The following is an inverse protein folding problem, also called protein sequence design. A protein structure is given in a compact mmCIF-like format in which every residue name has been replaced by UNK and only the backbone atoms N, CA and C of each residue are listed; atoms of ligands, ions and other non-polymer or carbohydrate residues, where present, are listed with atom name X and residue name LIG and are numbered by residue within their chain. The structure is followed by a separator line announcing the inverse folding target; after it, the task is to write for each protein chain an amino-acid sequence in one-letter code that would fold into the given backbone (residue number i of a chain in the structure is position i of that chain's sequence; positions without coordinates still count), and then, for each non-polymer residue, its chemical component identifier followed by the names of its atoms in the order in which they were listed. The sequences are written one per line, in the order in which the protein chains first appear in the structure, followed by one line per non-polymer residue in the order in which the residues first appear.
data_IF_435908046669
#
_entry.id   IF_435908046669
#
_cell.length_a   1.000
_cell.length_b   1.000
_cell.length_c   1.000
_cell.angle_alpha   90.00
_cell.angle_beta   90.00
_cell.angle_gamma   90.00
#
_symmetry.space_group_name_H-M   'P 1'
#
loop_
_entity.id
_entity.type
_entity.pdbx_description
1 polymer ?
#
# COMPACT_ATOMS: atom_id res chain seq x y z
N UNK A 1 -16.30 -19.78 26.14
CA UNK A 1 -16.95 -19.15 25.45
C UNK A 1 -16.65 -19.08 24.63
N UNK A 2 -17.15 -18.76 23.45
CA UNK A 2 -16.95 -18.52 21.86
C UNK A 2 -17.15 -16.46 21.89
N UNK A 3 -16.33 -16.16 21.20
CA UNK A 3 -16.78 -14.56 21.36
C UNK A 3 -17.50 -14.09 20.27
N UNK A 4 -18.39 -13.87 20.34
CA UNK A 4 -19.52 -13.71 19.22
C UNK A 4 -20.01 -12.39 19.33
N UNK A 5 -20.00 -11.33 18.36
CA UNK A 5 -20.92 -10.53 18.24
C UNK A 5 -22.27 -10.30 18.29
N UNK A 6 -22.91 -9.46 18.77
CA UNK A 6 -24.41 -9.45 19.00
C UNK A 6 -24.68 -9.70 17.02
N UNK A 7 -25.01 -10.19 16.29
CA UNK A 7 -25.13 -10.76 14.98
C UNK A 7 -24.77 -12.17 14.77
N UNK A 8 -24.14 -12.27 15.96
CA UNK A 8 -23.45 -14.16 16.41
C UNK A 8 -22.13 -14.38 15.20
N UNK A 9 -21.60 -13.58 15.19
CA UNK A 9 -20.04 -13.53 14.14
C UNK A 9 -19.07 -14.19 14.85
N UNK A 10 -18.60 -15.43 14.81
CA UNK A 10 -17.59 -15.64 15.76
C UNK A 10 -15.96 -15.32 15.47
N UNK A 11 -15.94 -14.31 16.35
CA UNK A 11 -14.84 -13.63 16.58
C UNK A 11 -13.46 -13.91 15.85
N UNK A 12 -13.38 -15.71 16.57
CA UNK A 12 -12.02 -16.28 16.49
C UNK A 12 -12.01 -17.02 15.44
N UNK A 13 -12.83 -17.05 14.61
CA UNK A 13 -12.92 -17.69 13.45
C UNK A 13 -12.94 -16.62 12.12
N UNK A 14 -13.33 -15.24 12.44
CA UNK A 14 -12.88 -14.47 11.48
C UNK A 14 -11.90 -13.90 11.57
N UNK A 15 -10.81 -13.70 12.58
CA UNK A 15 -9.20 -14.02 12.59
C UNK A 15 -8.52 -14.30 12.41
N UNK A 16 -9.09 -15.77 12.06
CA UNK A 16 -8.57 -17.01 11.43
C UNK A 16 -8.13 -16.89 10.30
N UNK A 17 -9.62 -16.94 9.53
CA UNK A 17 -9.89 -16.31 8.14
C UNK A 17 -9.01 -15.02 7.47
N UNK A 18 -9.11 -13.86 8.16
CA UNK A 18 -7.83 -12.83 7.99
C UNK A 18 -6.45 -13.46 8.02
N UNK A 19 -6.38 -14.05 9.10
CA UNK A 19 -4.50 -14.36 8.49
C UNK A 19 -4.23 -15.04 7.89
N UNK A 20 -5.53 -16.07 7.21
CA UNK A 20 -5.08 -16.70 6.12
C UNK A 20 -5.68 -15.90 4.63
N UNK A 21 -5.59 -15.02 4.53
CA UNK A 21 -6.46 -13.91 3.15
C UNK A 21 -5.66 -13.75 2.28
N UNK A 22 -3.81 -14.02 2.92
CA UNK A 22 -3.19 -14.04 2.07
C UNK A 22 -2.02 -12.12 2.42
N UNK A 23 -1.03 -12.21 1.04
CA UNK A 23 -0.33 -11.14 1.74
C UNK A 23 -0.86 -9.61 2.51
N UNK A 24 -0.31 -9.22 3.25
CA UNK A 24 -0.57 -7.65 3.50
C UNK A 24 -0.29 -6.72 2.44
N UNK A 25 -1.24 -5.23 2.46
CA UNK A 25 -0.84 -4.69 1.77
C UNK A 25 0.99 -4.13 1.52
N UNK A 26 1.76 -4.07 2.65
CA UNK A 26 3.06 -4.20 2.53
C UNK A 26 3.70 -5.11 2.16
N UNK A 27 3.49 -6.42 2.49
CA UNK A 27 4.26 -7.74 1.69
C UNK A 27 3.88 -7.72 -0.06
N UNK A 28 2.63 -7.27 -0.21
CA UNK A 28 1.86 -7.04 -1.58
C UNK A 28 2.89 -5.91 -2.36
N UNK A 29 3.15 -4.83 -1.25
CA UNK A 29 4.06 -3.62 -2.01
C UNK A 29 5.72 -4.21 -2.00
N UNK A 30 5.95 -4.80 -0.92
CA UNK A 30 7.22 -4.93 -1.51
C UNK A 30 7.69 -6.39 -2.53
N UNK A 31 6.39 -7.30 -2.70
CA UNK A 31 6.53 -8.47 -3.42
C UNK A 31 6.46 -7.74 -4.90
N UNK A 32 5.47 -6.48 -5.11
CA UNK A 32 5.59 -5.96 -6.09
C UNK A 32 6.92 -5.06 -6.46
N UNK A 33 7.50 -4.54 -5.45
CA UNK A 33 8.74 -3.54 -5.46
C UNK A 33 10.03 -4.82 -6.69
N UNK A 34 9.80 -5.75 -5.73
CA UNK A 34 10.84 -6.84 -5.78
C UNK A 34 10.68 -7.73 -7.30
N UNK A 35 8.96 -8.24 -7.53
CA UNK A 35 8.99 -9.18 -8.54
C UNK A 35 8.48 -8.43 -9.95
N UNK A 36 8.17 -7.44 -10.02
CA UNK A 36 7.18 -6.05 -11.36
C UNK A 36 7.70 -4.85 -11.25
N UNK A 37 7.93 -3.90 -9.65
CA UNK A 37 8.62 -2.64 -10.10
C UNK A 37 9.72 -2.48 -10.37
N UNK A 38 9.71 -1.22 -11.02
CA UNK A 38 11.16 -0.75 -11.49
C UNK A 38 11.78 -1.27 -13.62
N UNK A 39 11.23 -2.76 -13.72
CA UNK A 39 10.99 -2.92 -14.94
C UNK A 39 10.46 -2.54 -15.92
N UNK A 40 11.33 -1.40 -16.93
CA UNK A 40 11.12 -1.00 -18.59
C UNK A 40 10.41 0.66 -17.39
N UNK A 41 10.06 0.62 -16.28
CA UNK A 41 9.55 2.00 -16.51
C UNK A 41 10.37 3.12 -16.13
N UNK A 42 11.43 3.40 -16.42
CA UNK A 42 12.22 3.99 -16.77
C UNK A 42 11.76 4.70 -18.07
N UNK A 43 11.74 3.93 -18.96
CA UNK A 43 10.75 4.54 -20.47
C UNK A 43 9.88 5.44 -20.05
N UNK A 44 8.59 5.39 -19.05
CA UNK A 44 7.94 6.13 -19.20
C UNK A 44 7.99 6.96 -17.75
N UNK A 45 9.13 7.21 -16.68
CA UNK A 45 8.79 7.95 -15.51
C UNK A 45 10.16 8.84 -16.17
N UNK A 46 9.67 9.91 -17.01
CA UNK A 46 10.14 11.08 -17.23
C UNK A 46 10.27 12.46 -15.88
N UNK A 47 10.36 11.39 -14.41
CA UNK A 47 10.23 11.97 -13.97
C UNK A 47 11.39 13.00 -12.95
N UNK A 48 11.52 13.87 -13.32
CA UNK A 48 12.43 15.05 -12.65
C UNK A 48 12.64 15.10 -11.32
N UNK A 49 13.58 13.99 -10.36
CA UNK A 49 13.16 14.53 -8.96
C UNK A 49 13.33 15.87 -8.38
N UNK A 50 14.26 16.36 -8.47
CA UNK A 50 14.33 17.56 -8.16
C UNK A 50 13.48 18.91 -9.11
N UNK A 51 12.76 18.72 -10.23
CA UNK A 51 11.99 19.28 -10.69
C UNK A 51 10.31 19.15 -9.65
N UNK A 52 10.47 17.84 -9.00
CA UNK A 52 9.02 17.51 -8.39
C UNK A 52 9.36 18.19 -6.97
N UNK A 53 10.21 18.03 -6.53
CA UNK A 53 10.50 18.65 -5.06
C UNK A 53 10.38 20.14 -5.10
N UNK A 54 10.74 20.85 -6.03
CA UNK A 54 10.54 22.20 -6.08
C UNK A 54 9.61 22.89 -6.10
N UNK A 55 8.26 21.95 -7.35
CA UNK A 55 7.33 21.92 -7.38
C UNK A 55 6.42 21.97 -5.86
N UNK A 56 6.62 21.03 -5.25
CA UNK A 56 5.72 20.86 -4.20
C UNK A 56 6.34 21.15 -2.79
N UNK A 57 7.45 22.07 -2.86
CA UNK A 57 8.00 22.84 -2.05
C UNK A 57 6.81 24.12 -1.56
N UNK A 58 6.60 24.23 -0.30
CA UNK A 58 5.25 25.37 -0.09
C UNK A 58 6.05 26.88 -0.50
N UNK A 59 6.93 27.16 -0.74
CA UNK A 59 7.74 28.44 -1.04
C UNK A 59 7.96 29.15 -2.40
N UNK A 60 6.84 28.25 -3.51
CA UNK A 60 6.18 28.53 -4.81
C UNK A 60 5.35 29.06 -5.28
N UNK A 61 4.32 29.24 -4.04
CA UNK A 61 2.94 29.46 -4.57
C UNK A 61 2.64 30.80 -4.47
N UNK A 62 3.54 31.90 -5.04
CA UNK A 62 3.09 33.26 -5.14
C UNK A 62 3.40 34.26 -5.97
N UNK A 63 3.25 34.44 -6.69
CA UNK A 63 3.24 35.62 -8.19
C UNK A 63 3.19 34.85 -9.35
#
# INVERSE_FOLDING_TARGET
MKKQTIAGTDIESVKQQNANSGMSYNEVKEYLARTTGGHGTAKYSNTDIEQVKSENSPSQQQE
#
